data_IF_186412955732
#
_entry.id   IF_186412955732
#
_cell.length_a   1.000
_cell.length_b   1.000
_cell.length_c   1.000
_cell.angle_alpha   90.00
_cell.angle_beta   90.00
_cell.angle_gamma   90.00
#
_symmetry.space_group_name_H-M   'P 1'
#
loop_
_entity.id
_entity.type
_entity.pdbx_description
1 polymer ?
#
# COMPACT_ATOMS: atom_id res chain seq x y z
N UNK A 1 -24.75 -6.61 20.55
CA UNK A 1 -26.34 -6.12 20.38
C UNK A 1 -27.45 -6.49 21.98
N UNK A 2 -27.35 -7.85 22.39
CA UNK A 2 -28.12 -7.95 23.37
C UNK A 2 -28.23 -7.03 24.89
N UNK A 3 -26.75 -6.27 25.10
CA UNK A 3 -26.68 -4.95 25.88
C UNK A 3 -27.35 -3.56 25.63
N UNK A 4 -27.32 -3.59 24.16
CA UNK A 4 -27.68 -2.51 23.27
C UNK A 4 -29.51 -2.34 23.82
N UNK A 5 -30.16 -3.66 23.38
CA UNK A 5 -31.49 -3.64 23.44
C UNK A 5 -31.86 -3.71 25.49
N UNK A 6 -30.75 -4.30 25.90
CA UNK A 6 -31.28 -4.26 27.14
C UNK A 6 -31.44 -2.40 27.66
N UNK A 7 -30.57 -1.77 27.17
CA UNK A 7 -30.41 -0.40 28.07
C UNK A 7 -31.63 0.30 27.17
N UNK A 8 -31.85 -0.10 25.95
CA UNK A 8 -33.27 0.62 25.51
C UNK A 8 -34.27 0.41 26.38
N UNK A 9 -34.42 -0.60 26.69
CA UNK A 9 -35.60 -1.27 27.02
C UNK A 9 -35.92 -0.82 28.64
N UNK A 10 -35.07 -1.18 29.06
CA UNK A 10 -34.67 -0.27 30.98
C UNK A 10 -34.97 0.58 30.65
N UNK A 11 -34.32 1.39 30.28
CA UNK A 11 -34.09 3.18 30.08
C UNK A 11 -35.39 3.79 29.64
N UNK A 12 -36.23 3.47 28.23
CA UNK A 12 -37.36 3.35 27.88
C UNK A 12 -38.55 3.05 28.85
N UNK A 13 -38.49 2.51 29.53
CA UNK A 13 -39.65 1.97 30.61
C UNK A 13 -39.09 2.84 32.05
N UNK A 14 -38.03 3.29 32.60
CA UNK A 14 -38.33 3.95 33.50
C UNK A 14 -38.27 5.19 33.06
N UNK A 15 -38.03 5.82 31.35
CA UNK A 15 -37.95 7.52 31.66
C UNK A 15 -39.90 7.15 31.33
N UNK A 16 -40.61 6.29 30.87
CA UNK A 16 -41.62 6.54 30.65
C UNK A 16 -42.64 6.68 31.73
N UNK A 17 -42.50 5.16 33.16
CA UNK A 17 -42.91 5.71 34.24
C UNK A 17 -42.28 7.12 35.02
N UNK A 18 -41.62 7.33 34.85
CA UNK A 18 -41.53 9.03 34.98
C UNK A 18 -41.95 9.96 34.63
N UNK A 19 -42.56 10.10 33.19
CA UNK A 19 -42.93 10.78 32.37
C UNK A 19 -44.25 10.58 32.65
N UNK A 20 -45.40 9.38 32.71
CA UNK A 20 -46.45 9.13 33.22
C UNK A 20 -47.14 9.88 34.00
N UNK A 21 -46.04 8.93 35.55
CA UNK A 21 -46.59 9.15 36.89
C UNK A 21 -45.63 10.04 37.96
N UNK A 22 -45.58 10.84 37.57
CA UNK A 22 -44.66 11.45 38.58
C UNK A 22 -44.50 11.52 39.86
N UNK A 23 -46.22 12.07 40.44
CA UNK A 23 -47.26 12.36 41.52
C UNK A 23 -46.43 10.68 42.44
N UNK A 24 -47.39 9.61 41.72
CA UNK A 24 -47.31 8.40 42.03
C UNK A 24 -46.04 7.82 42.53
N UNK A 25 -45.38 8.02 41.96
CA UNK A 25 -43.72 8.05 42.30
C UNK A 25 -43.51 8.48 43.13
N UNK A 26 -43.22 9.85 43.23
CA UNK A 26 -43.07 10.38 44.38
C UNK A 26 -43.82 9.87 46.15
N UNK A 27 -45.25 9.91 45.84
CA UNK A 27 -45.88 9.01 46.95
C UNK A 27 -45.78 7.65 47.14
N UNK A 28 -44.91 6.91 46.47
CA UNK A 28 -44.48 5.55 46.66
C UNK A 28 -43.30 5.40 47.09
N UNK A 29 -42.35 6.79 46.80
CA UNK A 29 -40.75 6.45 47.48
C UNK A 29 -40.35 7.51 48.01
N UNK A 30 -41.09 8.65 48.26
CA UNK A 30 -40.37 9.70 49.41
C UNK A 30 -41.29 10.52 50.47
N UNK A 31 -42.76 10.02 50.48
CA UNK A 31 -43.86 10.45 50.91
C UNK A 31 -43.41 10.21 52.24
N UNK A 32 -43.22 8.94 52.83
CA UNK A 32 -42.95 8.59 54.03
C UNK A 32 -42.25 9.41 55.03
N UNK A 33 -40.85 9.99 53.93
CA UNK A 33 -39.56 10.74 54.65
C UNK A 33 -40.69 12.17 55.49
N UNK A 34 -41.79 12.53 55.02
CA UNK A 34 -42.63 13.64 55.95
C UNK A 34 -43.41 13.33 56.97
N UNK A 35 -43.38 13.82 58.00
CA UNK A 35 -44.21 13.55 58.75
C UNK A 35 -45.80 14.12 58.06
N UNK A 36 -45.54 14.97 57.98
CA UNK A 36 -46.82 16.03 56.81
C UNK A 36 -46.27 15.65 55.25
N UNK A 37 -47.06 14.28 54.15
CA UNK A 37 -46.99 14.36 53.42
C UNK A 37 -47.65 15.31 52.27
N UNK A 38 -48.99 15.70 52.56
CA UNK A 38 -49.49 16.33 52.05
C UNK A 38 -49.00 18.07 52.12
N UNK A 39 -48.70 18.40 53.10
CA UNK A 39 -48.00 19.98 52.86
C UNK A 39 -46.69 19.85 52.13
N UNK A 40 -45.84 18.77 52.17
CA UNK A 40 -44.64 18.54 51.08
C UNK A 40 -44.74 18.29 50.29
N UNK A 41 -46.05 17.60 49.37
CA UNK A 41 -45.68 17.50 48.09
C UNK A 41 -45.07 18.82 47.28
N UNK A 42 -44.17 18.14 46.25
CA UNK A 42 -43.71 18.76 45.04
C UNK A 42 -44.86 19.63 44.33
N UNK A 43 -44.66 20.97 44.00
CA UNK A 43 -45.18 21.77 43.37
C UNK A 43 -45.45 21.09 41.55
N UNK A 44 -46.46 21.71 41.22
CA UNK A 44 -46.77 21.26 39.59
C UNK A 44 -45.81 21.55 38.77
N UNK A 45 -44.58 22.53 39.01
CA UNK A 45 -43.76 22.73 38.20
C UNK A 45 -42.54 21.71 38.80
N UNK A 46 -42.35 20.97 39.86
CA UNK A 46 -41.41 19.83 39.88
C UNK A 46 -41.44 18.79 39.11
N UNK A 47 -43.05 18.47 39.38
CA UNK A 47 -43.27 17.57 38.56
C UNK A 47 -43.13 17.47 36.86
N UNK A 48 -43.54 19.01 36.18
CA UNK A 48 -42.73 19.25 35.39
C UNK A 48 -41.28 18.87 34.72
N UNK A 49 -40.73 19.49 35.50
CA UNK A 49 -39.11 18.95 35.51
C UNK A 49 -38.90 17.18 35.53
N UNK A 50 -39.69 16.92 36.50
CA UNK A 50 -39.52 15.31 36.55
C UNK A 50 -39.61 14.73 34.88
N UNK A 51 -40.98 15.04 34.54
CA UNK A 51 -41.46 14.52 33.31
C UNK A 51 -40.84 14.50 32.03
N UNK A 52 -39.78 15.96 32.48
CA UNK A 52 -38.90 16.36 30.95
C UNK A 52 -37.43 15.52 31.74
N UNK A 53 -37.38 15.54 32.78
CA UNK A 53 -35.69 14.21 33.03
C UNK A 53 -36.41 12.89 32.51
N UNK A 54 -37.85 12.15 32.41
CA UNK A 54 -38.04 11.36 32.33
C UNK A 54 -38.05 10.91 30.56
N UNK A 55 -38.24 12.17 29.84
CA UNK A 55 -37.72 12.39 28.28
C UNK A 55 -36.64 12.14 28.13
N UNK A 56 -35.83 13.19 28.90
CA UNK A 56 -34.32 13.30 29.00
C UNK A 56 -33.77 11.45 28.80
N UNK A 57 -34.50 11.23 29.75
CA UNK A 57 -33.54 9.84 29.70
C UNK A 57 -34.31 8.87 28.35
N UNK A 58 -35.30 8.48 28.34
CA UNK A 58 -35.71 7.75 27.08
C UNK A 58 -34.90 8.19 26.04
N UNK A 59 -34.37 9.57 25.53
CA UNK A 59 -33.98 10.17 24.50
C UNK A 59 -32.06 9.58 24.43
N UNK A 60 -31.85 9.99 26.06
CA UNK A 60 -30.05 9.02 26.34
C UNK A 60 -30.24 7.49 26.06
N UNK A 61 -31.26 7.07 26.28
CA UNK A 61 -30.75 5.29 26.21
C UNK A 61 -31.02 4.85 24.79
N UNK A 62 -31.93 5.79 24.33
CA UNK A 62 -32.12 5.43 22.87
C UNK A 62 -31.01 5.43 21.90
N UNK A 63 -30.10 6.61 22.22
CA UNK A 63 -29.10 7.63 21.92
C UNK A 63 -27.53 6.38 22.16
N UNK A 64 -27.20 6.17 22.97
CA UNK A 64 -26.34 5.07 23.51
C UNK A 64 -26.75 4.03 23.31
N UNK A 65 -28.05 3.37 22.90
CA UNK A 65 -28.48 2.30 23.04
C UNK A 65 -28.13 2.20 21.07
N UNK A 66 -28.21 2.99 20.15
CA UNK A 66 -27.91 2.99 18.58
C UNK A 66 -26.85 3.21 18.12
N UNK A 67 -25.87 4.27 19.38
CA UNK A 67 -24.56 4.40 19.59
C UNK A 67 -23.68 2.87 19.46
N UNK A 68 -23.74 2.13 20.52
CA UNK A 68 -23.46 0.51 20.22
C UNK A 68 -23.76 -0.12 19.93
N UNK A 69 -25.14 -0.10 18.97
CA UNK A 69 -25.17 -1.27 17.33
C UNK A 69 -24.54 -0.56 16.43
N UNK A 70 -24.42 0.50 16.12
CA UNK A 70 -23.85 0.93 15.39
C UNK A 70 -22.05 0.51 15.36
N UNK A 71 -21.98 0.74 16.79
CA UNK A 71 -20.05 0.58 16.58
C UNK A 71 -19.95 -1.25 16.55
N UNK A 72 -21.51 -1.90 16.84
CA UNK A 72 -21.13 -3.43 16.86
C UNK A 72 -21.12 -3.54 14.88
N UNK A 73 -21.97 -3.06 14.48
CA UNK A 73 -21.86 -2.99 12.90
C UNK A 73 -20.72 -2.57 12.12
N UNK A 74 -20.07 -1.75 12.78
CA UNK A 74 -18.99 -1.53 12.26
C UNK A 74 -18.02 -2.40 12.58
N UNK A 75 -17.86 -2.75 13.41
CA UNK A 75 -16.72 -3.85 14.16
C UNK A 75 -16.73 -4.93 13.58
N UNK A 76 -18.03 -5.56 13.39
CA UNK A 76 -18.32 -6.87 12.30
C UNK A 76 -17.79 -6.47 11.16
N UNK A 77 -18.70 -5.32 10.37
CA UNK A 77 -18.05 -5.18 8.95
C UNK A 77 -16.33 -5.22 8.42
N UNK A 78 -15.99 -4.36 9.42
CA UNK A 78 -14.42 -4.67 9.64
C UNK A 78 -13.54 -6.04 9.58
N UNK A 79 -14.26 -6.88 10.75
CA UNK A 79 -13.63 -8.06 10.77
C UNK A 79 -13.80 -8.77 9.03
N UNK A 80 -15.13 -8.99 8.97
CA UNK A 80 -15.71 -9.39 7.56
C UNK A 80 -14.93 -8.84 5.97
N UNK A 81 -14.73 -7.91 6.40
CA UNK A 81 -13.71 -7.11 5.18
C UNK A 81 -12.95 -7.58 5.83
N UNK A 82 -11.85 -7.55 6.70
CA UNK A 82 -10.67 -8.38 7.13
C UNK A 82 -10.56 -10.19 6.66
N UNK A 83 -11.57 -10.13 6.84
CA UNK A 83 -11.32 -11.99 6.61
C UNK A 83 -11.19 -12.12 5.09
N UNK A 84 -12.22 -11.54 4.20
CA UNK A 84 -12.33 -11.89 2.51
C UNK A 84 -11.17 -11.20 2.33
N UNK A 85 -10.43 -9.84 2.90
CA UNK A 85 -8.84 -9.46 2.20
C UNK A 85 -8.33 -10.75 2.57
N UNK A 86 -7.95 -11.29 3.58
CA UNK A 86 -6.96 -12.71 3.88
C UNK A 86 -7.57 -13.28 3.06
N UNK A 87 -8.45 -14.08 2.54
CA UNK A 87 -9.23 -14.77 2.24
C UNK A 87 -8.82 -14.71 0.34
N UNK A 88 -8.89 -13.42 0.14
CA UNK A 88 -8.13 -13.25 -1.09
C UNK A 88 -6.95 -13.17 -1.09
N UNK A 89 -5.87 -13.06 -0.16
CA UNK A 89 -4.65 -12.57 -0.21
C UNK A 89 -4.46 -14.39 -0.05
N UNK A 90 -4.98 -15.30 0.34
CA UNK A 90 -4.47 -16.64 0.46
C UNK A 90 -5.00 -17.45 -0.58
N UNK A 91 -5.92 -17.03 -1.61
CA UNK A 91 -6.26 -17.39 -2.53
C UNK A 91 -5.52 -16.91 -4.18
N UNK A 92 -4.70 -15.86 -3.90
CA UNK A 92 -3.90 -15.10 -4.41
C UNK A 92 -2.79 -16.18 -4.99
N UNK A 93 -3.01 -16.45 -6.55
CA UNK A 93 -1.84 -17.27 -6.91
C UNK A 93 -0.77 -16.42 -7.84
N UNK A 94 0.32 -16.05 -7.78
CA UNK A 94 1.15 -15.36 -8.08
C UNK A 94 1.18 -15.56 -9.80
N UNK A 95 1.30 -14.62 -10.81
CA UNK A 95 1.43 -15.18 -11.96
C UNK A 95 2.82 -14.89 -12.37
N UNK A 96 3.36 -15.90 -12.83
CA UNK A 96 4.48 -15.80 -13.89
C UNK A 96 5.25 -14.81 -13.97
N UNK A 97 6.53 -14.27 -13.86
CA UNK A 97 7.28 -13.10 -14.17
C UNK A 97 6.85 -13.06 -15.89
N UNK A 98 6.49 -11.78 -16.19
CA UNK A 98 6.21 -10.87 -17.32
C UNK A 98 7.45 -9.96 -17.90
N UNK A 99 7.96 -10.74 -18.57
CA UNK A 99 8.64 -9.89 -19.68
C UNK A 99 8.11 -8.76 -20.58
N UNK A 100 8.74 -7.14 -19.81
CA UNK A 100 7.77 -6.24 -20.51
C UNK A 100 8.90 -5.73 -21.40
N UNK A 101 9.60 -6.06 -21.62
CA UNK A 101 9.96 -5.44 -23.38
C UNK A 101 11.53 -4.69 -23.05
N UNK A 102 12.32 -4.90 -23.80
CA UNK A 102 13.71 -4.05 -23.44
C UNK A 102 13.64 -2.89 -23.53
N UNK A 103 14.74 -2.26 -22.61
CA UNK A 103 14.95 -0.75 -22.19
C UNK A 103 16.30 -0.23 -22.67
N UNK A 104 15.94 0.84 -22.97
CA UNK A 104 16.72 1.79 -24.01
C UNK A 104 18.23 2.14 -23.44
N UNK A 105 19.16 2.28 -23.99
CA UNK A 105 20.61 1.80 -23.51
C UNK A 105 21.17 3.59 -23.49
N UNK A 106 22.21 4.24 -22.88
CA UNK A 106 22.74 5.21 -22.73
C UNK A 106 23.69 5.21 -23.33
N UNK A 107 24.89 4.34 -22.59
CA UNK A 107 26.29 4.19 -23.42
C UNK A 107 27.18 3.20 -22.27
N UNK A 108 28.16 2.67 -22.15
CA UNK A 108 28.88 2.29 -21.63
C UNK A 108 30.07 3.03 -21.26
N UNK A 109 30.86 2.91 -19.90
CA UNK A 109 31.61 2.69 -19.39
C UNK A 109 33.16 2.11 -19.51
N UNK A 110 34.30 2.42 -18.66
CA UNK A 110 35.28 1.25 -19.17
C UNK A 110 36.18 1.29 -18.33
N UNK A 111 36.37 0.23 -16.88
CA UNK A 111 37.46 0.87 -15.71
C UNK A 111 38.46 -0.55 -16.19
N UNK A 112 39.74 -0.13 -16.17
CA UNK A 112 40.78 -1.23 -16.36
C UNK A 112 41.17 -1.37 -14.90
N UNK A 113 41.29 -2.32 -14.75
CA UNK A 113 42.39 -3.06 -13.76
C UNK A 113 42.93 -3.69 -13.71
N UNK A 114 44.43 -4.20 -13.24
CA UNK A 114 45.56 -5.06 -13.57
C UNK A 114 45.66 -6.15 -14.26
N UNK A 115 44.42 -7.47 -14.58
CA UNK A 115 44.46 -8.16 -15.12
C UNK A 115 42.65 -8.37 -15.77
N UNK A 116 42.36 -7.22 -15.57
CA UNK A 116 40.77 -7.45 -16.49
C UNK A 116 40.69 -5.98 -16.64
N UNK A 117 39.59 -5.70 -17.08
CA UNK A 117 38.45 -4.59 -17.76
C UNK A 117 37.03 -5.00 -17.36
N UNK A 118 37.09 -4.02 -16.47
CA UNK A 118 34.81 -3.54 -16.28
C UNK A 118 34.19 -3.01 -17.35
N UNK A 119 33.27 -3.16 -17.87
CA UNK A 119 32.26 -2.80 -18.87
C UNK A 119 31.02 -2.57 -17.68
N UNK A 120 31.37 -1.33 -17.37
CA UNK A 120 29.26 -0.86 -17.30
C UNK A 120 29.01 0.10 -18.17
N UNK A 121 27.39 -0.83 -18.32
CA UNK A 121 26.66 -0.08 -19.42
C UNK A 121 25.42 0.58 -18.66
N UNK A 122 24.85 1.79 -19.12
CA UNK A 122 24.09 2.28 -18.21
C UNK A 122 22.88 2.21 -19.18
N UNK A 123 21.70 2.54 -18.76
CA UNK A 123 20.14 2.22 -19.55
C UNK A 123 19.46 3.62 -18.46
N UNK A 124 18.39 3.01 -19.59
CA UNK A 124 17.04 4.19 -18.40
C UNK A 124 15.61 2.93 -17.95
N UNK A 125 15.43 3.00 -17.07
CA UNK A 125 14.18 2.08 -16.24
C UNK A 125 13.76 3.03 -16.07
N UNK A 126 11.86 2.34 -15.74
CA UNK A 126 11.31 3.16 -14.71
C UNK A 126 11.74 3.38 -13.16
N UNK A 127 10.86 4.33 -12.68
CA UNK A 127 11.16 5.15 -11.03
C UNK A 127 11.38 4.04 -10.26
N UNK A 128 10.23 2.73 -10.23
CA UNK A 128 10.01 2.14 -9.51
C UNK A 128 10.73 0.98 -9.35
N UNK A 129 11.73 0.69 -10.70
CA UNK A 129 12.26 -0.60 -11.02
C UNK A 129 13.34 -0.22 -9.95
N UNK A 130 13.84 -1.61 -9.50
CA UNK A 130 15.02 -2.02 -8.83
C UNK A 130 16.24 -3.03 -10.09
N UNK A 131 17.33 -3.09 -9.67
CA UNK A 131 18.16 -4.16 -10.58
C UNK A 131 17.76 -5.51 -9.76
N UNK A 132 18.03 -6.55 -10.96
CA UNK A 132 18.04 -7.90 -10.54
C UNK A 132 18.54 -8.56 -8.75
N UNK A 133 19.98 -7.73 -9.11
CA UNK A 133 20.89 -7.76 -8.09
C UNK A 133 20.64 -8.00 -6.49
N UNK A 134 19.50 -6.06 -6.45
CA UNK A 134 19.30 -5.61 -5.48
C UNK A 134 17.71 -6.28 -4.92
N UNK A 135 16.85 -6.86 -5.64
CA UNK A 135 15.81 -7.48 -5.73
C UNK A 135 15.50 -8.92 -5.07
N UNK A 136 16.94 -9.87 -5.13
CA UNK A 136 17.55 -10.91 -5.08
C UNK A 136 18.14 -10.52 -3.73
N UNK A 137 18.99 -9.86 -3.66
CA UNK A 137 19.33 -9.41 -2.18
C UNK A 137 18.67 -9.22 -0.87
N UNK A 138 17.46 -8.22 -1.19
CA UNK A 138 16.23 -7.58 -0.66
C UNK A 138 15.65 -9.33 -0.20
N UNK A 139 15.71 -9.89 -0.79
CA UNK A 139 14.86 -11.07 -0.64
C UNK A 139 15.03 -11.95 0.47
N UNK A 140 16.61 -11.95 0.74
CA UNK A 140 16.99 -12.69 1.71
C UNK A 140 17.66 -12.11 2.80
N UNK A 141 17.02 -11.06 3.32
CA UNK A 141 17.27 -9.94 4.32
C UNK A 141 15.45 -10.19 5.45
N UNK A 142 15.76 -10.18 6.77
CA UNK A 142 15.06 -10.40 7.67
C UNK A 142 13.27 -9.63 7.14
N UNK A 143 13.50 -8.35 6.65
CA UNK A 143 12.43 -7.38 5.88
C UNK A 143 12.66 -7.77 4.56
N UNK A 144 11.67 -8.83 4.89
CA UNK A 144 11.34 -9.24 2.70
C UNK A 144 10.94 -7.85 2.17
N UNK A 145 11.55 -7.03 1.82
CA UNK A 145 11.64 -5.78 0.94
C UNK A 145 10.70 -6.88 -0.57
N UNK A 146 9.49 -6.69 -1.62
CA UNK A 146 9.32 -7.49 -2.37
C UNK A 146 9.68 -6.00 -3.53
N UNK A 147 10.21 -6.19 -4.42
CA UNK A 147 10.51 -5.54 -5.86
C UNK A 147 10.07 -6.46 -6.76
N UNK A 148 8.48 -5.99 -7.08
CA UNK A 148 7.59 -6.67 -8.01
C UNK A 148 8.33 -6.28 -9.49
N UNK A 149 8.83 -5.23 -9.78
CA UNK A 149 9.22 -4.49 -11.02
C UNK A 149 10.99 -4.17 -10.60
N UNK A 150 11.42 -5.15 -11.80
CA UNK A 150 12.50 -5.45 -11.19
C UNK A 150 13.62 -5.17 -13.46
N UNK A 151 14.66 -4.75 -13.24
CA UNK A 151 15.37 -4.73 -14.57
C UNK A 151 16.78 -5.94 -14.62
N UNK A 152 16.86 -6.73 -15.54
CA UNK A 152 17.77 -7.61 -15.46
C UNK A 152 18.23 -7.35 -17.38
N UNK A 153 20.01 -7.32 -17.22
CA UNK A 153 20.67 -7.49 -18.17
C UNK A 153 20.77 -8.89 -18.49
N UNK A 154 20.11 -9.31 -19.94
CA UNK A 154 20.71 -10.48 -20.36
C UNK A 154 21.98 -10.80 -20.54
N UNK A 155 23.08 -12.08 -20.26
CA UNK A 155 23.79 -12.38 -20.80
C UNK A 155 24.09 -12.61 -22.39
N UNK A 156 24.11 -11.74 -23.13
CA UNK A 156 25.11 -12.91 -24.69
C UNK A 156 26.64 -12.51 -25.21
N UNK A 157 26.92 -13.28 -25.85
CA UNK A 157 27.80 -13.12 -27.10
C UNK A 157 26.96 -12.27 -28.45
N UNK A 158 27.53 -11.71 -28.96
CA UNK A 158 27.18 -11.16 -30.07
C UNK A 158 28.36 -12.22 -31.17
N UNK A 159 27.32 -12.45 -32.41
CA UNK A 159 27.91 -13.33 -33.50
C UNK A 159 29.20 -12.83 -33.76
N UNK A 160 29.62 -11.67 -33.59
CA UNK A 160 31.05 -10.83 -34.13
C UNK A 160 31.67 -10.02 -32.90
N UNK A 161 31.61 -11.31 -31.83
CA UNK A 161 33.10 -11.13 -31.09
C UNK A 161 32.24 -9.31 -29.80
N UNK A 162 31.18 -8.89 -30.33
CA UNK A 162 30.83 -7.99 -29.90
C UNK A 162 30.29 -8.64 -28.03
N UNK A 163 30.01 -7.59 -26.88
CA UNK A 163 29.61 -8.00 -26.18
C UNK A 163 28.46 -7.09 -25.91
N UNK A 164 27.49 -8.01 -26.00
CA UNK A 164 25.95 -8.02 -26.52
C UNK A 164 25.39 -7.52 -25.24
N UNK A 165 24.54 -6.52 -24.81
CA UNK A 165 23.84 -6.21 -23.18
C UNK A 165 22.64 -5.47 -24.07
N UNK A 166 21.84 -6.60 -23.42
CA UNK A 166 20.02 -5.65 -23.81
C UNK A 166 19.31 -5.67 -22.32
N UNK A 167 19.53 -4.48 -21.70
CA UNK A 167 18.48 -4.75 -20.48
C UNK A 167 17.29 -4.90 -20.87
N UNK A 168 16.68 -5.53 -19.90
CA UNK A 168 15.14 -6.16 -20.20
C UNK A 168 14.41 -5.71 -18.88
N UNK A 169 12.90 -5.44 -18.87
CA UNK A 169 12.24 -5.10 -18.01
C UNK A 169 11.06 -6.30 -17.33
N UNK A 170 11.52 -6.57 -16.04
CA UNK A 170 10.27 -7.41 -16.00
C UNK A 170 9.15 -6.83 -14.77
N UNK A 171 8.42 -7.50 -14.70
CA UNK A 171 7.36 -7.41 -13.69
C UNK A 171 6.95 -8.86 -12.80
N UNK A 172 6.93 -9.29 -11.57
CA UNK A 172 7.29 -10.25 -10.67
C UNK A 172 6.38 -10.08 -9.65
N UNK A 173 5.43 -10.10 -9.54
CA UNK A 173 3.97 -9.88 -8.14
C UNK A 173 4.59 -10.99 -7.67
N UNK A 174 4.18 -10.37 -6.04
CA UNK A 174 4.29 -11.95 -5.26
C UNK A 174 3.14 -11.85 -4.50
N UNK A 175 2.21 -10.91 -4.02
CA UNK A 175 1.30 -10.76 -3.53
C UNK A 175 0.01 -9.96 -4.15
N UNK A 176 -1.03 -9.70 -3.84
CA UNK A 176 -2.22 -8.90 -4.46
C UNK A 176 -1.70 -7.69 -4.36
N UNK A 177 -1.27 -7.07 -3.33
CA UNK A 177 -0.73 -5.86 -2.91
C UNK A 177 0.05 -4.97 -3.88
N UNK A 178 1.34 -5.98 -4.67
CA UNK A 178 1.60 -5.75 -5.62
C UNK A 178 0.94 -5.80 -6.81
N UNK A 179 0.17 -5.94 -7.51
CA UNK A 179 -0.64 -5.76 -8.82
C UNK A 179 -1.44 -4.35 -8.86
N UNK A 180 -1.35 -3.88 -7.77
CA UNK A 180 -1.69 -1.99 -7.73
C UNK A 180 -0.88 -1.51 -7.91
N UNK A 181 0.48 -1.87 -8.33
CA UNK A 181 1.94 -1.36 -9.03
C UNK A 181 1.91 -1.69 -10.76
N UNK A 182 1.48 -2.46 -10.56
CA UNK A 182 1.55 -3.09 -12.44
C UNK A 182 1.68 -1.73 -13.38
N UNK A 183 0.81 -1.07 -13.32
CA UNK A 183 0.88 0.01 -14.21
C UNK A 183 2.07 1.05 -14.06
N UNK A 184 2.55 1.00 -13.10
CA UNK A 184 4.10 1.79 -12.93
C UNK A 184 5.31 1.35 -12.93
N UNK A 185 5.29 0.08 -13.44
CA UNK A 185 6.27 -0.76 -14.00
C UNK A 185 6.24 -0.94 -15.57
N UNK A 186 5.94 -0.25 -16.23
CA UNK A 186 5.81 -0.06 -17.71
C UNK A 186 6.82 0.88 -18.17
N UNK A 187 7.75 1.03 -19.28
CA UNK A 187 8.41 1.37 -20.68
C UNK A 187 8.03 2.91 -20.60
N UNK A 188 8.79 3.84 -20.26
CA UNK A 188 8.50 5.04 -20.25
C UNK A 188 8.17 6.02 -19.13
N UNK A 189 7.60 5.42 -17.96
CA UNK A 189 6.90 5.51 -16.70
C UNK A 189 8.24 6.04 -15.42
N UNK A 190 8.36 6.95 -15.49
CA UNK A 190 9.99 7.69 -15.16
C UNK A 190 10.98 7.38 -15.48
N UNK A 191 12.29 7.71 -16.02
CA UNK A 191 13.56 7.92 -16.09
C UNK A 191 14.64 7.58 -15.22
N UNK A 192 14.93 6.55 -14.56
CA UNK A 192 16.18 6.32 -13.89
C UNK A 192 17.22 6.04 -14.59
N UNK A 193 18.44 6.26 -14.18
CA UNK A 193 19.63 5.58 -14.88
C UNK A 193 20.14 4.01 -14.00
N UNK A 194 19.75 3.15 -14.42
CA UNK A 194 20.37 2.12 -13.99
C UNK A 194 22.03 1.47 -14.69
N UNK A 195 22.56 0.80 -14.18
CA UNK A 195 23.70 0.51 -14.55
C UNK A 195 23.90 -1.03 -14.49
N UNK A 196 24.62 -1.75 -15.12
CA UNK A 196 24.86 -3.15 -15.37
C UNK A 196 26.59 -3.53 -15.90
N UNK A 197 27.04 -3.96 -14.62
CA UNK A 197 28.42 -4.08 -14.62
C UNK A 197 29.20 -5.35 -15.29
N UNK A 198 29.88 -5.74 -16.31
CA UNK A 198 31.00 -6.85 -16.15
C UNK A 198 32.32 -6.88 -16.50
N UNK A 199 33.00 -8.32 -15.81
CA UNK A 199 34.94 -8.25 -15.85
C UNK A 199 34.81 -8.92 -16.89
N UNK A 200 35.78 -8.28 -17.60
CA UNK A 200 36.20 -9.22 -19.12
C UNK A 200 37.72 -9.07 -18.76
N UNK A 201 38.10 -10.62 -19.09
CA UNK A 201 39.30 -10.93 -19.13
C UNK A 201 39.96 -9.84 -20.51
N UNK A 202 41.28 -9.43 -20.04
CA UNK A 202 41.98 -8.32 -20.86
C UNK A 202 42.32 -7.05 -21.25
N UNK A 203 43.19 -6.31 -21.64
CA UNK A 203 43.22 -4.72 -21.48
C UNK A 203 42.22 -4.19 -22.58
N UNK A 204 41.96 -4.70 -23.61
CA UNK A 204 41.25 -4.37 -24.53
C UNK A 204 39.53 -4.62 -24.48
N UNK A 205 38.81 -3.04 -24.38
CA UNK A 205 37.32 -3.25 -24.42
C UNK A 205 36.81 -4.04 -25.78
N UNK A 206 36.07 -4.58 -25.98
CA UNK A 206 35.75 -5.24 -27.22
C UNK A 206 34.26 -4.08 -27.39
N UNK A 207 33.88 -4.28 -28.48
CA UNK A 207 32.56 -3.36 -29.05
C UNK A 207 31.75 -4.05 -28.22
N UNK A 208 30.91 -2.65 -27.52
CA UNK A 208 29.68 -3.36 -27.02
C UNK A 208 28.60 -3.03 -28.18
N UNK A 209 27.55 -3.79 -27.79
CA UNK A 209 26.76 -3.98 -28.73
C UNK A 209 24.93 -3.89 -27.85
N UNK A 210 24.19 -3.53 -28.90
CA UNK A 210 22.41 -3.36 -28.43
C UNK A 210 21.38 -3.84 -29.27
N UNK A 211 20.31 -4.09 -29.22
CA UNK A 211 19.23 -4.58 -30.08
C UNK A 211 18.68 -3.35 -29.50
N UNK A 212 18.52 -3.23 -28.46
CA UNK A 212 17.86 -1.39 -27.98
C UNK A 212 17.80 0.07 -28.92
N UNK A 213 17.01 0.80 -28.64
CA UNK A 213 16.89 2.36 -28.51
C UNK A 213 18.12 2.76 -28.14
N UNK A 214 19.26 3.53 -28.61
CA UNK A 214 19.97 4.31 -27.83
C UNK A 214 19.54 5.99 -27.92
N UNK A 215 19.87 6.09 -26.38
CA UNK A 215 19.30 7.49 -25.89
C UNK A 215 19.99 8.18 -24.89
N UNK A 216 20.03 9.19 -24.88
CA UNK A 216 20.55 9.94 -23.85
C UNK A 216 20.20 9.91 -22.65
N UNK A 217 20.81 10.58 -22.03
CA UNK A 217 20.47 10.32 -20.17
C UNK A 217 18.95 11.31 -20.23
N UNK A 218 18.35 11.95 -20.85
CA UNK A 218 17.20 12.53 -20.81
C UNK A 218 16.16 11.78 -20.99
N UNK A 219 16.42 10.53 -21.79
CA UNK A 219 15.71 9.62 -22.99
C UNK A 219 15.03 10.30 -23.75
N UNK A 220 15.85 11.26 -24.84
CA UNK A 220 15.67 11.77 -26.04
C UNK A 220 16.32 10.36 -27.17
N UNK A 221 15.90 10.19 -28.03
CA UNK A 221 15.98 8.68 -28.89
C UNK A 221 17.63 9.36 -29.48
N UNK A 222 18.47 8.70 -29.55
CA UNK A 222 19.32 9.38 -30.26
C UNK A 222 20.02 7.94 -31.84
N UNK A 223 19.14 6.62 -31.86
CA UNK A 223 19.28 5.87 -32.35
C UNK A 223 18.53 5.17 -32.21
N UNK A 224 17.13 4.66 -32.85
CA UNK A 224 15.92 3.45 -32.59
C UNK A 224 16.50 2.28 -32.63
N UNK A 225 15.98 1.47 -32.05
CA UNK A 225 15.95 0.38 -31.67
C UNK A 225 16.19 -0.98 -33.08
N UNK A 226 17.50 -1.38 -33.07
CA UNK A 226 18.13 -2.43 -34.34
C UNK A 226 18.89 -3.24 -33.82
N UNK A 227 18.79 -4.00 -34.66
CA UNK A 227 19.74 -5.25 -33.92
C UNK A 227 21.41 -4.89 -34.27
N UNK A 228 22.38 -4.75 -32.63
CA UNK A 228 23.58 -4.86 -33.03
C UNK A 228 23.97 -3.21 -33.13
N UNK A 229 23.20 -2.73 -32.95
CA UNK A 229 23.48 -0.59 -32.45
C UNK A 229 24.66 -1.00 -31.12
N UNK A 230 25.74 -0.16 -32.13
CA UNK A 230 27.19 -0.30 -31.28
C UNK A 230 27.24 0.94 -30.59
N UNK A 231 26.52 0.19 -29.28
CA UNK A 231 26.59 1.40 -28.13
C UNK A 231 27.87 2.17 -27.44
N UNK A 232 27.35 3.70 -27.36
CA UNK A 232 28.72 4.72 -27.47
C UNK A 232 29.19 4.70 -26.20
N UNK A 233 30.55 4.77 -26.54
CA UNK A 233 31.41 4.49 -25.00
C UNK A 233 31.44 6.02 -24.58
N UNK A 234 30.78 6.55 -23.49
CA UNK A 234 31.13 7.49 -22.62
C UNK A 234 32.41 7.98 -22.22
N UNK A 235 32.74 9.40 -21.94
CA UNK A 235 34.10 9.84 -21.52
C UNK A 235 34.36 9.46 -19.93
N UNK A 236 33.04 10.01 -18.87
CA UNK A 236 32.88 9.87 -17.86
C UNK A 236 32.13 8.80 -17.27
N UNK A 237 32.44 8.04 -15.90
CA UNK A 237 31.31 7.53 -15.65
C UNK A 237 30.08 8.32 -14.85
N UNK A 238 28.71 7.19 -15.44
CA UNK A 238 27.45 7.76 -15.10
C UNK A 238 27.12 7.28 -13.30
N UNK A 239 26.38 8.80 -12.72
CA UNK A 239 26.01 8.26 -11.25
C UNK A 239 24.70 7.00 -10.95
N UNK A 240 24.28 6.16 -11.31
CA UNK A 240 22.54 5.77 -11.14
C UNK A 240 22.13 6.32 -10.05
N UNK A 241 21.01 6.75 -10.38
CA UNK A 241 20.02 7.06 -9.90
C UNK A 241 19.48 6.43 -8.33
N UNK A 242 19.52 6.49 -6.90
CA UNK A 242 19.02 6.01 -6.09
C UNK A 242 17.84 5.38 -6.27
#
# INVERSE_FOLDING_TARGET
MGAAILVILVGVLVGAVLVASPRRIWWATQSWKFRDPEANEPSDAAYGMTRAGGVFVILLALFVGASIIHSDFQRKSRREAQEQRQAAEAAFVAPPPEKRGPLPVIGYFTQKFPKSLEVTVYYLAPGESVREAVRDSASHRPYKSNFPCYTSAGEGRAKDASLLVNPELFWAPKGLGDMAKSDRCHRGVGRKVHETSRFIDGSVPPPVATDSAIVDRYGAEILPAASGNVVPKLPEKMYPDP
#
